data_IF_069897050817
#
_entry.id   IF_069897050817
#
_cell.length_a   1.000
_cell.length_b   1.000
_cell.length_c   1.000
_cell.angle_alpha   90.00
_cell.angle_beta   90.00
_cell.angle_gamma   90.00
#
_symmetry.space_group_name_H-M   'P 1'
#
loop_
_entity.id
_entity.type
_entity.pdbx_description
1 polymer ?
#
# COMPACT_ATOMS: atom_id res chain seq x y z
N UNK A 1 17.11 -19.08 -32.76
CA UNK A 1 16.20 -18.33 -32.21
C UNK A 1 16.88 -17.74 -30.76
N UNK A 2 16.53 -16.16 -30.97
CA UNK A 2 16.76 -16.22 -29.43
C UNK A 2 16.32 -17.06 -28.44
N UNK A 3 17.75 -17.33 -27.00
CA UNK A 3 17.11 -18.34 -25.70
C UNK A 3 16.17 -17.08 -24.87
N UNK A 4 14.70 -17.73 -24.98
CA UNK A 4 14.07 -17.20 -23.89
C UNK A 4 14.33 -16.49 -22.59
N UNK A 5 15.71 -15.88 -22.53
CA UNK A 5 16.14 -14.97 -21.74
C UNK A 5 16.24 -15.77 -19.77
N UNK A 6 15.77 -17.05 -19.52
CA UNK A 6 15.73 -17.92 -18.93
C UNK A 6 16.79 -18.91 -18.39
N UNK A 7 17.27 -19.18 -17.40
CA UNK A 7 18.60 -19.53 -17.27
C UNK A 7 18.01 -20.99 -17.12
N UNK A 8 19.70 -21.90 -16.89
CA UNK A 8 19.31 -23.43 -17.07
C UNK A 8 18.91 -23.78 -15.40
N UNK A 9 19.69 -22.85 -14.56
CA UNK A 9 19.57 -22.97 -13.20
C UNK A 9 18.10 -22.56 -12.68
N UNK A 10 17.38 -21.88 -13.10
CA UNK A 10 15.71 -21.64 -13.53
C UNK A 10 15.02 -22.63 -14.01
N UNK A 11 15.27 -23.21 -14.77
CA UNK A 11 14.39 -24.18 -15.71
C UNK A 11 14.62 -25.66 -15.26
N UNK A 12 16.28 -26.00 -14.91
CA UNK A 12 16.13 -27.62 -14.48
C UNK A 12 15.48 -27.99 -13.26
N UNK A 13 14.88 -26.82 -12.26
CA UNK A 13 14.34 -27.56 -11.02
C UNK A 13 13.06 -28.00 -11.29
N UNK A 14 12.34 -27.91 -12.12
CA UNK A 14 10.82 -27.45 -12.48
C UNK A 14 11.05 -28.58 -13.17
N UNK A 15 11.71 -29.26 -14.62
CA UNK A 15 11.97 -30.05 -15.51
C UNK A 15 12.52 -31.42 -14.75
N UNK A 16 13.12 -31.58 -13.89
CA UNK A 16 13.49 -32.53 -12.94
C UNK A 16 12.05 -32.78 -12.31
N UNK A 17 11.73 -31.86 -11.53
CA UNK A 17 10.46 -32.12 -11.24
C UNK A 17 9.32 -33.01 -11.68
N UNK A 18 8.95 -32.50 -12.98
CA UNK A 18 7.50 -33.13 -13.52
C UNK A 18 8.40 -34.18 -14.03
N UNK A 19 9.52 -34.11 -15.10
CA UNK A 19 9.71 -35.35 -15.82
C UNK A 19 10.15 -36.21 -15.18
N UNK A 20 9.87 -37.18 -14.96
CA UNK A 20 10.26 -38.38 -13.91
C UNK A 20 10.94 -39.28 -15.10
N UNK A 21 12.05 -39.62 -15.63
CA UNK A 21 12.50 -40.06 -16.59
C UNK A 21 11.68 -40.12 -17.95
N UNK A 22 10.80 -39.37 -18.44
CA UNK A 22 9.84 -39.51 -19.59
C UNK A 22 8.55 -39.28 -19.50
N UNK A 23 8.22 -39.41 -18.19
CA UNK A 23 7.14 -39.57 -17.63
C UNK A 23 6.48 -38.25 -17.34
N UNK A 24 5.83 -37.42 -17.65
CA UNK A 24 5.19 -35.78 -16.96
C UNK A 24 4.35 -36.04 -16.33
N UNK A 25 4.73 -36.25 -14.71
CA UNK A 25 3.79 -36.87 -13.18
C UNK A 25 2.93 -37.48 -13.91
N UNK A 26 1.88 -37.89 -13.44
CA UNK A 26 0.63 -38.97 -14.07
C UNK A 26 -0.09 -38.89 -15.43
N UNK A 27 0.22 -37.86 -16.17
CA UNK A 27 -0.68 -37.72 -17.25
C UNK A 27 -0.13 -38.42 -18.51
N UNK A 28 -1.36 -39.19 -18.65
CA UNK A 28 -1.59 -39.72 -20.29
C UNK A 28 -1.33 -38.15 -21.53
N UNK A 29 -0.47 -39.02 -22.74
CA UNK A 29 -0.33 -38.23 -24.01
C UNK A 29 -1.34 -37.42 -24.25
N UNK A 30 -2.40 -37.68 -24.09
CA UNK A 30 -3.72 -36.94 -24.01
C UNK A 30 -3.97 -35.87 -23.34
N UNK A 31 -4.35 -36.05 -22.03
CA UNK A 31 -4.25 -35.19 -21.12
C UNK A 31 -3.02 -34.52 -20.75
N UNK A 32 -2.37 -34.43 -21.05
CA UNK A 32 -1.05 -33.29 -21.00
C UNK A 32 -0.95 -32.75 -22.02
N UNK A 33 -1.67 -32.41 -22.84
CA UNK A 33 -2.07 -32.13 -24.16
C UNK A 33 -3.66 -31.04 -24.23
N UNK A 34 -4.21 -31.85 -23.57
CA UNK A 34 -5.24 -31.29 -23.23
C UNK A 34 -4.68 -29.68 -22.37
N UNK A 35 -4.22 -30.45 -20.99
CA UNK A 35 -3.57 -29.46 -20.19
C UNK A 35 -2.59 -28.25 -20.41
N UNK A 36 -2.16 -28.70 -22.16
CA UNK A 36 -0.98 -27.73 -22.16
C UNK A 36 -1.89 -26.71 -23.09
N UNK A 37 -2.72 -27.23 -23.60
CA UNK A 37 -3.54 -26.44 -24.47
C UNK A 37 -4.32 -25.37 -23.69
N UNK A 38 -4.87 -25.95 -22.22
CA UNK A 38 -5.56 -24.91 -21.44
C UNK A 38 -4.68 -24.02 -20.97
N UNK A 39 -3.32 -24.08 -20.72
CA UNK A 39 -2.68 -23.75 -20.03
C UNK A 39 -1.91 -22.07 -20.71
N UNK A 40 -1.08 -22.64 -21.78
CA UNK A 40 -0.47 -22.06 -22.74
C UNK A 40 -1.37 -22.22 -24.13
N UNK A 41 -2.25 -22.74 -24.53
CA UNK A 41 -2.93 -22.64 -25.42
C UNK A 41 -2.43 -23.39 -26.99
N UNK A 42 -1.49 -24.38 -26.19
CA UNK A 42 -0.60 -25.21 -26.78
C UNK A 42 -0.62 -26.96 -26.52
N UNK A 43 -1.28 -27.64 -27.38
CA UNK A 43 -0.57 -29.35 -27.30
C UNK A 43 0.27 -29.58 -27.47
N UNK A 44 1.76 -29.60 -26.57
CA UNK A 44 3.15 -29.46 -26.67
C UNK A 44 3.04 -30.74 -27.21
N UNK A 45 2.95 -32.15 -27.21
CA UNK A 45 3.22 -33.51 -27.90
C UNK A 45 2.81 -33.30 -29.81
N UNK A 46 1.53 -32.99 -29.42
CA UNK A 46 1.04 -32.68 -30.95
C UNK A 46 1.80 -31.69 -31.82
N UNK A 47 1.99 -30.49 -31.22
CA UNK A 47 2.97 -29.51 -31.38
C UNK A 47 4.55 -30.25 -32.01
N UNK A 48 4.82 -30.92 -30.90
CA UNK A 48 6.52 -31.08 -31.15
C UNK A 48 7.37 -32.34 -31.40
N UNK A 49 5.57 -33.74 -31.43
CA UNK A 49 5.76 -34.75 -32.34
C UNK A 49 7.08 -35.56 -31.74
N UNK A 50 6.76 -35.74 -30.15
CA UNK A 50 7.35 -35.89 -29.44
C UNK A 50 6.88 -36.19 -27.91
N UNK A 51 8.18 -37.18 -27.52
CA UNK A 51 7.07 -37.76 -26.17
C UNK A 51 6.96 -37.00 -25.08
N UNK A 52 6.00 -36.64 -24.19
CA UNK A 52 5.68 -35.52 -23.40
C UNK A 52 6.79 -34.81 -22.06
N UNK A 53 7.98 -35.43 -21.87
CA UNK A 53 8.95 -35.03 -21.32
C UNK A 53 9.96 -33.85 -22.41
N UNK A 54 10.17 -34.72 -23.60
CA UNK A 54 10.55 -34.26 -24.71
C UNK A 54 10.25 -32.98 -25.35
N UNK A 55 8.40 -33.17 -25.10
CA UNK A 55 8.21 -31.68 -25.60
C UNK A 55 8.18 -30.56 -24.46
N UNK A 56 8.32 -30.73 -23.23
CA UNK A 56 8.29 -30.33 -22.29
C UNK A 56 9.67 -29.24 -22.35
N UNK A 57 10.43 -30.06 -22.38
CA UNK A 57 12.00 -29.55 -22.58
C UNK A 57 12.45 -28.60 -23.66
N UNK A 58 11.87 -28.62 -25.14
CA UNK A 58 11.50 -28.51 -25.91
C UNK A 58 11.00 -27.22 -25.87
N UNK A 59 9.48 -27.07 -25.39
CA UNK A 59 8.98 -25.76 -24.71
C UNK A 59 9.28 -24.73 -24.01
N UNK A 60 10.28 -25.61 -23.00
CA UNK A 60 11.00 -24.71 -21.75
C UNK A 60 12.28 -23.68 -22.94
N UNK A 61 12.89 -24.12 -23.99
CA UNK A 61 13.70 -24.11 -24.43
C UNK A 61 13.34 -22.50 -25.43
N UNK A 62 12.53 -22.95 -25.92
CA UNK A 62 12.05 -22.73 -27.19
C UNK A 62 10.75 -21.26 -27.29
N UNK A 63 9.89 -21.51 -25.93
CA UNK A 63 8.85 -20.73 -26.15
C UNK A 63 9.18 -19.47 -24.78
N UNK A 64 8.24 -18.07 -25.18
CA UNK A 64 8.47 -16.90 -24.50
C UNK A 64 8.49 -16.97 -22.84
N UNK A 65 9.57 -16.28 -22.23
CA UNK A 65 9.35 -16.67 -20.40
C UNK A 65 8.07 -16.70 -20.00
N UNK A 66 7.13 -15.93 -20.01
CA UNK A 66 5.44 -15.59 -19.45
C UNK A 66 5.38 -17.30 -20.12
N UNK A 67 4.90 -18.17 -21.52
CA UNK A 67 4.30 -19.17 -21.43
C UNK A 67 5.26 -20.50 -20.77
N UNK A 68 6.34 -19.81 -20.42
CA UNK A 68 6.85 -20.63 -19.88
C UNK A 68 6.87 -21.31 -18.67
N UNK A 69 6.81 -19.75 -18.03
CA UNK A 69 6.21 -19.84 -16.86
C UNK A 69 4.93 -19.88 -16.16
N UNK A 70 4.03 -19.70 -16.73
CA UNK A 70 2.68 -20.24 -17.01
C UNK A 70 2.49 -21.52 -17.33
N UNK A 71 2.96 -22.01 -17.87
CA UNK A 71 3.03 -24.00 -17.57
C UNK A 71 3.52 -24.12 -16.48
N UNK A 72 4.84 -23.63 -16.21
CA UNK A 72 5.71 -24.34 -14.95
C UNK A 72 5.04 -23.95 -13.71
N UNK A 73 3.91 -22.83 -13.55
CA UNK A 73 3.24 -22.17 -12.32
C UNK A 73 1.77 -23.51 -12.37
N UNK A 74 1.05 -23.34 -13.27
CA UNK A 74 0.27 -24.57 -13.35
C UNK A 74 0.17 -25.99 -13.09
N UNK A 75 1.37 -26.30 -13.64
CA UNK A 75 2.22 -28.07 -13.41
C UNK A 75 2.42 -28.04 -11.89
N UNK A 76 3.21 -26.98 -11.59
CA UNK A 76 3.21 -27.41 -9.88
C UNK A 76 1.71 -27.09 -8.97
N UNK A 77 0.93 -26.15 -9.66
CA UNK A 77 -0.33 -26.51 -9.15
C UNK A 77 -0.94 -28.01 -8.90
N UNK A 78 -0.70 -28.17 -9.67
CA UNK A 78 -1.14 -29.95 -10.34
C UNK A 78 -0.44 -31.00 -9.68
N UNK A 79 0.80 -30.57 -9.40
CA UNK A 79 2.05 -31.56 -8.71
C UNK A 79 1.44 -31.58 -6.76
N UNK A 80 0.84 -30.14 -6.31
CA UNK A 80 0.37 -29.63 -5.29
C UNK A 80 -1.17 -30.47 -4.82
N UNK A 81 -1.76 -30.45 -6.36
CA UNK A 81 -3.17 -30.29 -5.41
C UNK A 81 -3.33 -32.17 -5.99
N UNK A 82 -2.96 -32.62 -6.30
CA UNK A 82 -3.43 -34.05 -7.36
C UNK A 82 -2.29 -35.27 -7.05
N UNK A 83 -1.04 -34.69 -7.16
CA UNK A 83 0.13 -35.87 -7.32
C UNK A 83 1.25 -35.95 -6.10
N UNK A 84 1.01 -35.45 -5.20
CA UNK A 84 1.69 -35.42 -3.92
C UNK A 84 1.88 -36.77 -3.43
N UNK A 85 2.44 -37.93 -3.65
CA UNK A 85 2.00 -38.81 -2.71
C UNK A 85 3.43 -39.05 -1.44
N UNK A 86 2.99 -39.75 -0.54
CA UNK A 86 3.20 -39.65 1.16
C UNK A 86 4.52 -40.29 0.81
N UNK A 87 5.05 -41.06 -0.06
CA UNK A 87 6.24 -41.85 -0.03
C UNK A 87 7.46 -41.17 -1.08
N UNK A 88 7.22 -39.76 -1.78
CA UNK A 88 7.93 -38.84 -2.32
C UNK A 88 9.21 -38.15 -1.42
N UNK A 89 10.27 -39.35 -1.94
CA UNK A 89 11.72 -39.74 -1.08
C UNK A 89 12.14 -38.13 -1.31
N UNK A 90 13.32 -37.76 0.01
CA UNK A 90 14.12 -36.47 -0.05
C UNK A 90 14.13 -35.50 -0.84
N UNK A 91 14.54 -36.36 -2.43
CA UNK A 91 14.76 -35.57 -3.53
C UNK A 91 13.90 -34.38 -4.28
N UNK A 92 12.61 -34.98 -4.16
CA UNK A 92 11.64 -34.47 -4.84
C UNK A 92 10.81 -33.38 -3.64
N UNK A 93 11.02 -33.40 -2.78
CA UNK A 93 10.81 -32.56 -1.77
C UNK A 93 11.48 -31.34 -2.11
N UNK A 94 13.24 -31.39 -2.10
CA UNK A 94 13.77 -30.83 -2.46
C UNK A 94 13.84 -29.49 -3.25
N UNK A 95 13.28 -30.37 -4.24
CA UNK A 95 12.65 -30.18 -5.96
C UNK A 95 11.27 -29.14 -6.02
N UNK A 96 10.43 -29.44 -5.23
CA UNK A 96 9.41 -28.56 -4.91
C UNK A 96 9.23 -27.76 -4.24
N UNK A 97 10.61 -27.55 -2.95
CA UNK A 97 10.83 -26.13 -2.45
C UNK A 97 11.46 -25.20 -3.27
N UNK A 98 12.22 -25.71 -3.95
CA UNK A 98 13.37 -25.09 -4.95
C UNK A 98 12.21 -24.45 -5.93
N UNK A 99 11.81 -25.13 -6.56
CA UNK A 99 10.12 -24.39 -7.69
C UNK A 99 9.06 -23.22 -7.27
N UNK A 100 8.54 -23.65 -5.86
CA UNK A 100 8.32 -22.80 -5.15
C UNK A 100 9.17 -22.05 -4.65
N UNK A 101 10.05 -21.74 -4.41
CA UNK A 101 11.27 -20.50 -4.24
C UNK A 101 11.21 -19.47 -5.43
N UNK A 102 11.46 -20.27 -5.99
CA UNK A 102 11.92 -19.75 -7.89
C UNK A 102 10.56 -18.56 -8.51
N UNK A 103 9.38 -19.24 -8.33
CA UNK A 103 8.25 -18.84 -8.60
C UNK A 103 7.84 -17.07 -7.63
N UNK A 104 8.07 -17.74 -6.24
CA UNK A 104 8.02 -16.40 -5.64
C UNK A 104 8.35 -15.32 -5.28
N UNK A 105 9.78 -15.21 -5.97
CA UNK A 105 10.70 -14.41 -6.79
C UNK A 105 10.47 -13.91 -7.14
N UNK A 106 9.77 -14.78 -9.08
CA UNK A 106 9.45 -13.88 -9.75
C UNK A 106 8.08 -12.98 -9.97
N UNK A 107 7.31 -13.33 -9.08
CA UNK A 107 5.93 -12.80 -8.90
C UNK A 107 6.55 -11.48 -7.97
N UNK A 108 7.39 -11.33 -7.20
CA UNK A 108 7.68 -10.51 -6.36
C UNK A 108 8.48 -9.48 -7.89
N UNK A 109 9.22 -9.90 -8.49
CA UNK A 109 9.88 -8.99 -9.15
C UNK A 109 8.78 -8.47 -10.30
N UNK A 110 7.96 -9.37 -10.92
CA UNK A 110 6.84 -9.17 -11.69
C UNK A 110 6.18 -7.75 -10.83
N UNK A 111 6.00 -7.73 -9.57
CA UNK A 111 5.00 -6.95 -8.84
C UNK A 111 6.30 -5.43 -8.90
N UNK A 112 6.92 -5.94 -8.67
CA UNK A 112 8.24 -4.63 -8.49
C UNK A 112 8.34 -3.77 -9.82
N UNK A 113 8.34 -4.76 -11.04
CA UNK A 113 8.08 -3.84 -12.52
C UNK A 113 6.84 -3.25 -12.79
N UNK A 114 5.75 -3.60 -12.14
CA UNK A 114 4.85 -3.36 -12.38
C UNK A 114 4.01 -2.35 -11.50
N UNK A 115 4.80 -1.94 -10.37
CA UNK A 115 4.71 -0.54 -9.54
C UNK A 115 5.44 0.09 -9.85
N UNK A 116 6.49 0.03 -11.24
CA UNK A 116 7.06 1.62 -11.69
C UNK A 116 6.23 1.70 -12.50
N UNK A 117 5.18 0.98 -13.76
CA UNK A 117 4.73 1.77 -14.62
C UNK A 117 3.20 2.36 -14.35
N UNK A 118 2.57 2.02 -12.69
CA UNK A 118 1.63 2.45 -12.14
C UNK A 118 1.63 3.75 -11.27
N UNK A 119 2.90 4.30 -11.36
CA UNK A 119 3.13 5.59 -10.41
C UNK A 119 2.67 6.65 -11.09
N UNK A 120 1.94 7.19 -9.85
CA UNK A 120 1.10 8.60 -10.16
C UNK A 120 1.90 9.74 -10.50
N UNK A 121 1.74 10.68 -11.48
CA UNK A 121 2.32 11.62 -11.77
C UNK A 121 1.85 12.69 -11.53
N UNK A 122 2.11 14.12 -11.54
CA UNK A 122 1.81 15.15 -11.27
C UNK A 122 2.35 16.59 -12.12
N UNK A 123 1.82 17.42 -12.55
CA UNK A 123 2.40 19.05 -12.98
C UNK A 123 2.23 19.48 -12.19
N UNK A 124 4.01 20.67 -12.08
CA UNK A 124 4.22 22.03 -11.09
C UNK A 124 4.27 23.24 -12.70
N UNK A 125 3.28 24.04 -11.90
CA UNK A 125 3.50 24.97 -12.92
C UNK A 125 3.48 26.34 -11.86
N UNK A 126 4.72 26.82 -12.71
CA UNK A 126 5.17 27.99 -11.58
C UNK A 126 5.27 29.24 -12.88
N UNK A 127 4.39 30.33 -12.45
CA UNK A 127 4.31 31.33 -14.04
C UNK A 127 4.38 32.96 -13.37
N UNK A 128 5.05 33.64 -14.14
CA UNK A 128 5.23 35.07 -13.64
C UNK A 128 3.54 35.20 -13.93
N UNK A 129 3.05 34.99 -14.39
CA UNK A 129 1.40 35.62 -15.24
C UNK A 129 0.49 34.80 -15.59
N UNK A 130 -0.17 34.39 -15.59
CA UNK A 130 -1.42 33.17 -16.23
C UNK A 130 -2.18 33.79 -17.26
N UNK A 131 -1.62 34.94 -17.83
CA UNK A 131 -1.89 35.77 -19.51
C UNK A 131 -1.24 34.85 -20.55
N UNK A 132 -0.02 34.33 -20.33
CA UNK A 132 0.64 33.89 -21.23
C UNK A 132 0.67 32.19 -20.94
N UNK A 133 0.96 31.06 -21.88
CA UNK A 133 0.91 29.78 -21.61
C UNK A 133 2.78 29.75 -21.25
N UNK A 134 3.31 28.65 -20.55
CA UNK A 134 4.36 28.47 -20.52
C UNK A 134 5.17 28.12 -21.93
N UNK A 135 6.35 28.13 -22.12
CA UNK A 135 6.80 28.38 -23.52
C UNK A 135 7.48 26.78 -23.61
N UNK A 136 7.58 25.91 -24.73
CA UNK A 136 7.82 24.73 -24.95
C UNK A 136 9.25 24.21 -24.40
N UNK A 137 10.37 25.12 -24.27
CA UNK A 137 12.09 25.13 -23.86
C UNK A 137 11.44 25.13 -22.67
N UNK A 138 10.77 25.44 -21.84
CA UNK A 138 10.37 25.92 -19.93
C UNK A 138 10.05 24.27 -19.52
N UNK A 139 9.05 23.72 -20.76
CA UNK A 139 8.48 22.97 -19.58
C UNK A 139 9.10 21.49 -19.86
N UNK A 140 9.39 20.44 -18.54
CA UNK A 140 10.30 19.40 -18.45
C UNK A 140 11.56 20.42 -17.59
N UNK A 141 11.66 21.68 -17.65
CA UNK A 141 12.85 22.03 -17.28
C UNK A 141 12.88 21.68 -15.34
N UNK A 142 13.89 20.83 -15.03
CA UNK A 142 14.33 20.53 -13.94
C UNK A 142 13.47 19.26 -13.66
N UNK A 143 12.62 18.77 -14.39
CA UNK A 143 11.88 16.97 -14.53
C UNK A 143 12.84 16.58 -14.40
N UNK A 144 12.86 14.62 -13.63
CA UNK A 144 13.59 13.66 -14.25
C UNK A 144 13.84 12.95 -15.84
N UNK A 145 15.06 13.18 -15.81
CA UNK A 145 14.71 12.48 -17.55
C UNK A 145 13.48 11.66 -18.41
N UNK A 146 13.94 10.59 -16.95
CA UNK A 146 13.56 9.08 -17.36
C UNK A 146 11.62 9.79 -17.43
N UNK A 147 11.23 10.34 -16.69
CA UNK A 147 9.52 11.02 -16.61
C UNK A 147 9.76 11.75 -17.86
N UNK A 148 10.72 12.71 -18.25
CA UNK A 148 9.96 13.85 -19.06
C UNK A 148 10.23 12.90 -20.34
N UNK A 149 10.79 12.22 -20.76
CA UNK A 149 10.84 11.20 -21.61
C UNK A 149 9.16 10.84 -21.76
N UNK A 150 8.77 10.23 -20.83
CA UNK A 150 7.19 9.57 -20.77
C UNK A 150 6.07 10.11 -21.77
N UNK A 151 6.50 11.59 -21.36
CA UNK A 151 5.18 12.90 -21.98
C UNK A 151 6.11 13.71 -22.98
N UNK A 152 6.92 13.23 -23.93
CA UNK A 152 7.39 13.95 -24.61
C UNK A 152 6.66 13.36 -25.67
N UNK A 153 6.62 13.67 -26.65
CA UNK A 153 6.07 13.41 -28.16
C UNK A 153 7.75 12.50 -29.07
N UNK A 154 7.12 12.10 -30.41
CA UNK A 154 8.51 11.31 -31.05
C UNK A 154 9.63 12.16 -31.39
N UNK A 155 9.31 13.13 -31.74
CA UNK A 155 10.13 14.34 -32.27
C UNK A 155 10.33 15.29 -30.73
N UNK A 156 10.31 14.77 -29.60
CA UNK A 156 10.75 15.29 -28.64
C UNK A 156 10.08 16.29 -27.81
N UNK A 157 8.91 17.17 -28.55
CA UNK A 157 8.17 17.91 -28.21
C UNK A 157 7.03 17.33 -26.81
N UNK A 158 7.01 18.81 -26.24
CA UNK A 158 5.83 18.05 -25.27
C UNK A 158 4.95 17.07 -25.96
N UNK A 159 3.62 16.68 -25.49
CA UNK A 159 2.70 15.42 -25.39
C UNK A 159 1.66 16.64 -24.57
N UNK A 160 0.92 18.01 -24.95
CA UNK A 160 0.10 18.35 -23.91
C UNK A 160 -1.27 17.32 -23.60
N UNK A 161 -1.64 16.61 -24.92
CA UNK A 161 -2.94 15.23 -24.46
C UNK A 161 -2.56 14.98 -23.45
N UNK A 162 -1.26 13.94 -23.01
CA UNK A 162 -0.89 13.28 -22.19
C UNK A 162 -0.82 13.93 -20.46
N UNK A 163 -0.48 15.51 -21.02
CA UNK A 163 0.04 16.39 -19.65
C UNK A 163 -1.30 17.02 -19.14
N UNK A 164 -1.64 17.31 -19.93
CA UNK A 164 -3.36 17.92 -19.44
C UNK A 164 -4.65 16.65 -18.66
N UNK A 165 -3.60 15.37 -18.70
CA UNK A 165 -4.31 14.50 -18.30
C UNK A 165 -3.87 13.99 -16.81
N UNK A 166 -3.03 14.79 -16.13
CA UNK A 166 -2.24 14.66 -14.47
C UNK A 166 -2.90 15.92 -14.21
N UNK A 167 -3.25 15.47 -12.72
CA UNK A 167 -2.99 16.33 -11.78
C UNK A 167 -2.07 17.51 -11.39
N UNK A 168 -2.24 18.72 -11.66
CA UNK A 168 -1.71 19.88 -12.17
C UNK A 168 -1.62 20.77 -10.56
N UNK A 169 -0.46 21.22 -9.78
CA UNK A 169 -0.40 22.67 -9.53
C UNK A 169 -0.37 23.54 -10.08
N UNK A 170 -1.15 24.67 -9.98
CA UNK A 170 -0.75 26.01 -10.41
C UNK A 170 0.19 26.99 -9.79
N UNK A 171 0.85 27.81 -9.52
CA UNK A 171 1.33 29.10 -8.78
C UNK A 171 1.68 29.94 -9.24
N UNK A 172 1.32 31.52 -9.23
CA UNK A 172 2.42 32.67 -9.43
C UNK A 172 4.09 32.60 -8.66
N UNK A 173 4.73 33.14 -9.74
CA UNK A 173 5.93 33.14 -9.10
C UNK A 173 5.79 33.77 -7.76
N UNK A 174 6.60 33.06 -6.93
CA UNK A 174 6.56 33.29 -5.53
C UNK A 174 7.86 33.35 -4.73
N UNK A 175 8.01 34.35 -3.45
CA UNK A 175 9.43 34.17 -2.75
C UNK A 175 9.31 33.70 -1.06
N UNK A 176 9.94 32.86 -0.31
CA UNK A 176 9.62 32.51 0.83
C UNK A 176 9.09 33.33 1.49
N UNK A 177 8.88 34.52 1.46
CA UNK A 177 8.47 35.38 2.44
C UNK A 177 6.86 36.06 1.57
N UNK A 178 6.37 35.85 0.54
CA UNK A 178 4.76 35.95 -0.38
C UNK A 178 3.98 35.53 0.03
N UNK A 179 3.12 36.24 0.03
CA UNK A 179 1.32 35.73 0.53
C UNK A 179 0.78 34.88 -0.89
N UNK A 180 1.62 34.84 -2.16
CA UNK A 180 0.84 33.66 -3.01
C UNK A 180 0.34 32.96 -2.99
N UNK A 181 -0.65 32.29 -3.62
CA UNK A 181 -1.53 31.19 -3.42
C UNK A 181 -1.41 30.35 -4.48
N UNK A 182 -0.67 29.17 -4.26
CA UNK A 182 -1.08 27.96 -5.32
C UNK A 182 -2.31 26.94 -5.01
N UNK A 183 -2.30 26.74 -6.46
CA UNK A 183 -4.09 25.74 -6.89
C UNK A 183 -3.66 24.73 -7.09
N UNK A 184 -4.19 23.63 -6.79
CA UNK A 184 -4.40 22.20 -7.32
C UNK A 184 -5.72 21.60 -8.02
N UNK A 185 -5.68 20.92 -9.48
CA UNK A 185 -6.63 20.85 -9.86
C UNK A 185 -6.45 20.09 -10.84
N UNK A 186 -7.18 20.33 -12.56
CA UNK A 186 -6.88 19.48 -13.97
C UNK A 186 -6.89 20.92 -14.69
N UNK A 187 -6.12 20.33 -15.56
CA UNK A 187 -5.97 21.74 -17.07
C UNK A 187 -7.53 21.41 -17.77
N UNK A 188 -7.71 23.07 -17.91
CA UNK A 188 -8.78 23.04 -19.15
C UNK A 188 -8.04 22.24 -20.47
N UNK A 189 -8.73 21.80 -21.55
CA UNK A 189 -9.25 20.86 -22.96
C UNK A 189 -7.90 22.16 -24.31
N UNK A 190 -8.13 23.42 -23.79
CA UNK A 190 -7.58 24.80 -24.09
C UNK A 190 -6.03 24.41 -24.21
N UNK A 191 -5.38 25.08 -24.59
CA UNK A 191 -4.18 25.54 -24.87
C UNK A 191 -3.59 26.99 -23.80
N UNK A 192 -4.53 27.13 -23.07
CA UNK A 192 -3.98 28.13 -22.08
C UNK A 192 -3.23 27.97 -20.84
N UNK A 193 -3.40 26.85 -20.63
CA UNK A 193 -2.64 26.05 -19.85
C UNK A 193 -3.00 26.68 -18.27
N UNK A 194 -4.15 26.51 -18.01
CA UNK A 194 -5.16 27.18 -17.01
C UNK A 194 -6.15 26.05 -16.36
N UNK A 195 -6.54 26.06 -15.24
CA UNK A 195 -7.29 24.85 -14.48
C UNK A 195 -8.17 25.10 -14.86
N UNK A 196 -8.93 23.93 -15.44
CA UNK A 196 -10.56 24.52 -15.73
C UNK A 196 -11.33 23.75 -14.37
N UNK A 197 -10.94 22.93 -13.69
CA UNK A 197 -11.47 22.78 -12.20
C UNK A 197 -10.10 22.86 -10.96
N UNK A 198 -10.49 23.36 -10.05
CA UNK A 198 -10.08 23.98 -8.76
C UNK A 198 -10.61 22.69 -7.71
N UNK A 199 -9.35 22.14 -7.23
CA UNK A 199 -9.97 21.10 -6.10
C UNK A 199 -9.53 21.69 -5.24
N UNK A 200 -8.38 22.31 -4.53
CA UNK A 200 -8.24 23.12 -3.45
C UNK A 200 -6.63 24.19 -3.73
N UNK A 201 -6.86 25.14 -2.66
CA UNK A 201 -5.98 26.17 -2.52
C UNK A 201 -4.98 26.41 -1.41
N UNK A 202 -3.46 26.62 -1.55
CA UNK A 202 -2.93 26.33 -0.15
C UNK A 202 -2.09 27.43 -0.77
N UNK A 203 -0.91 28.34 0.45
CA UNK A 203 0.46 29.27 0.19
C UNK A 203 1.03 28.69 -0.68
N UNK A 204 1.63 29.45 -1.90
CA UNK A 204 2.46 28.98 -2.79
C UNK A 204 4.17 28.61 -1.88
N UNK A 205 4.38 28.49 -0.84
CA UNK A 205 5.56 28.29 0.19
C UNK A 205 5.82 26.70 0.41
N UNK A 206 4.40 26.06 -0.03
CA UNK A 206 4.35 24.54 0.36
C UNK A 206 5.13 24.34 -0.45
N UNK A 207 4.82 24.54 -1.57
CA UNK A 207 6.25 23.93 -2.84
C UNK A 207 7.24 23.96 -2.70
N UNK A 208 7.84 24.64 -1.19
CA UNK A 208 9.17 24.22 -1.08
C UNK A 208 9.35 22.71 -0.77
N UNK A 209 8.63 21.67 -0.30
CA UNK A 209 8.90 20.72 0.36
C UNK A 209 8.91 19.79 -0.99
N UNK A 210 8.70 20.33 -2.42
CA UNK A 210 8.63 19.53 -3.53
C UNK A 210 9.90 19.67 -4.56
N UNK A 211 10.32 21.23 -4.63
CA UNK A 211 11.01 21.98 -5.00
C UNK A 211 12.42 21.59 -4.44
N UNK A 212 13.44 21.17 -5.40
CA UNK A 212 14.97 21.52 -4.89
C UNK A 212 15.30 22.85 -4.16
N UNK A 213 15.57 23.13 -3.33
CA UNK A 213 16.66 24.37 -3.05
C UNK A 213 17.67 24.99 -4.17
N UNK A 214 17.23 25.07 -5.44
CA UNK A 214 17.93 26.10 -6.55
C UNK A 214 17.30 27.76 -6.08
N UNK A 215 18.54 28.28 -6.69
CA UNK A 215 18.37 29.84 -6.80
C UNK A 215 16.99 30.21 -6.86
N UNK A 216 16.54 29.60 -7.78
CA UNK A 216 15.31 29.85 -9.02
C UNK A 216 13.84 28.94 -8.36
N UNK A 217 14.04 28.62 -7.23
CA UNK A 217 12.97 27.84 -6.61
C UNK A 217 11.83 28.35 -7.37
N UNK A 218 10.77 29.43 -7.09
CA UNK A 218 9.77 29.54 -7.13
C UNK A 218 9.63 30.69 -8.00
N UNK A 219 10.79 31.15 -8.14
CA UNK A 219 11.02 32.60 -9.30
C UNK A 219 11.27 32.53 -10.37
N UNK A 220 10.77 31.47 -11.14
CA UNK A 220 10.78 31.19 -12.54
C UNK A 220 9.59 30.67 -12.84
N UNK A 221 9.27 31.37 -14.08
CA UNK A 221 7.74 30.41 -15.08
C UNK A 221 8.67 29.09 -15.60
N UNK A 222 8.62 28.02 -15.13
CA UNK A 222 8.69 26.67 -15.59
C UNK A 222 7.24 25.44 -15.30
N UNK A 223 7.46 24.54 -16.27
CA UNK A 223 6.87 23.32 -16.42
C UNK A 223 7.06 22.18 -15.59
N UNK A 224 6.88 21.53 -14.44
CA UNK A 224 7.61 20.32 -14.09
C UNK A 224 6.65 19.07 -14.16
N UNK A 225 7.11 18.01 -14.12
CA UNK A 225 6.52 16.81 -14.00
C UNK A 225 7.05 16.30 -12.81
N UNK A 226 6.11 15.72 -11.75
CA UNK A 226 6.96 15.03 -10.56
C UNK A 226 5.78 13.40 -10.43
N UNK A 227 6.91 12.57 -10.06
CA UNK A 227 6.51 11.10 -9.49
C UNK A 227 5.94 11.24 -8.26
N UNK A 228 4.87 10.83 -7.80
CA UNK A 228 4.18 10.42 -6.70
C UNK A 228 2.69 11.25 -6.45
N UNK A 229 2.20 11.18 -5.39
CA UNK A 229 1.08 11.53 -4.93
C UNK A 229 1.09 13.29 -4.54
N UNK A 230 0.81 14.36 -5.13
CA UNK A 230 0.50 15.47 -4.67
C UNK A 230 0.27 15.82 -3.28
N UNK A 231 -0.75 15.20 -2.91
CA UNK A 231 -1.27 15.10 -1.77
C UNK A 231 -0.27 14.91 -0.23
N UNK A 232 0.33 13.90 -0.61
CA UNK A 232 1.22 13.32 0.43
C UNK A 232 2.68 14.32 0.22
N UNK A 233 2.90 14.66 -0.73
CA UNK A 233 3.90 15.39 -0.70
C UNK A 233 4.38 16.43 -0.56
N UNK A 234 2.64 16.93 -0.43
CA UNK A 234 2.52 18.52 -0.13
C UNK A 234 2.81 18.63 1.63
N UNK A 235 1.72 17.79 2.11
CA UNK A 235 1.80 17.11 3.37
C UNK A 235 0.19 17.81 3.81
N UNK A 236 -0.29 18.25 5.08
CA UNK A 236 -1.72 18.86 5.45
C UNK A 236 -2.06 19.81 4.46
N UNK A 237 -3.07 19.90 3.43
CA UNK A 237 -3.52 20.64 2.84
C UNK A 237 -5.14 21.26 3.95
N UNK A 238 -5.53 21.08 4.76
CA UNK A 238 -6.44 21.57 5.73
C UNK A 238 -6.67 22.26 6.07
N UNK A 239 -5.12 23.19 6.31
CA UNK A 239 -5.07 24.63 6.75
C UNK A 239 -6.13 25.52 5.99
N UNK A 240 -6.89 25.35 4.77
CA UNK A 240 -8.19 26.30 4.26
C UNK A 240 -9.49 25.54 5.15
N UNK A 241 -9.44 24.77 5.58
CA UNK A 241 -10.84 24.10 6.75
C UNK A 241 -11.13 25.26 7.49
N UNK A 242 -11.87 25.99 8.09
CA UNK A 242 -12.62 26.87 8.38
C UNK A 242 -13.29 26.18 9.39
N UNK A 243 -12.62 25.67 10.70
CA UNK A 243 -13.69 24.98 11.28
C UNK A 243 -15.41 26.15 12.19
N UNK A 244 -15.90 25.96 12.42
CA UNK A 244 -17.03 26.45 12.50
C UNK A 244 -16.99 27.10 13.82
N UNK A 245 -16.52 27.98 14.26
CA UNK A 245 -16.24 28.64 15.88
C UNK A 245 -17.50 28.94 16.60
N UNK A 246 -17.28 27.90 17.54
CA UNK A 246 -18.45 27.21 18.45
C UNK A 246 -17.66 27.30 19.42
N UNK A 247 -18.35 27.25 21.08
CA UNK A 247 -17.83 26.47 21.85
C UNK A 247 -18.13 25.35 21.68
N UNK A 248 -19.86 24.97 21.90
CA UNK A 248 -19.81 23.93 21.81
C UNK A 248 -19.67 22.65 20.60
N UNK A 249 -18.60 23.02 19.37
CA UNK A 249 -17.78 22.06 19.25
C UNK A 249 -16.47 21.52 20.13
N UNK A 250 -16.45 20.61 19.33
CA UNK A 250 -15.23 19.81 20.28
C UNK A 250 -14.20 20.47 19.03
N UNK A 251 -13.00 20.57 19.76
CA UNK A 251 -11.83 21.68 19.37
C UNK A 251 -10.81 20.26 19.65
N UNK A 252 -10.44 19.60 18.54
CA UNK A 252 -8.87 18.81 18.11
C UNK A 252 -7.76 19.77 18.76
N UNK A 253 -6.90 19.51 19.62
CA UNK A 253 -5.37 20.66 19.58
C UNK A 253 -4.74 20.12 18.47
N UNK A 254 -3.92 20.86 18.00
CA UNK A 254 -2.74 20.61 16.73
C UNK A 254 -1.49 20.11 17.20
N UNK A 255 -1.02 18.70 17.33
CA UNK A 255 -0.64 18.15 17.45
C UNK A 255 0.23 17.21 16.61
N UNK A 256 1.56 17.36 16.23
CA UNK A 256 2.58 16.20 15.64
C UNK A 256 1.67 14.84 15.74
N UNK A 257 1.63 14.16 14.84
CA UNK A 257 0.92 12.69 14.71
C UNK A 257 2.39 11.52 15.45
N UNK A 258 2.17 10.95 16.09
CA UNK A 258 3.37 9.84 16.19
C UNK A 258 3.31 8.85 15.53
N UNK A 259 3.97 8.30 14.54
CA UNK A 259 3.94 7.04 13.42
C UNK A 259 4.12 5.82 14.89
N UNK A 260 5.14 5.77 15.29
CA UNK A 260 5.30 4.60 16.26
C UNK A 260 4.28 4.58 17.68
N UNK A 261 3.57 5.35 17.59
CA UNK A 261 2.59 5.50 18.82
C UNK A 261 0.86 5.08 18.86
N UNK A 262 0.23 4.21 19.53
CA UNK A 262 -0.72 3.64 19.89
C UNK A 262 -1.46 4.08 20.84
N UNK A 263 -2.99 4.69 20.50
CA UNK A 263 -3.58 5.03 21.95
C UNK A 263 -4.56 3.63 22.06
N UNK A 264 -5.11 3.32 23.22
CA UNK A 264 -5.84 2.48 23.78
C UNK A 264 -7.22 3.23 24.97
N UNK A 265 -8.07 2.84 24.36
CA UNK A 265 -9.39 3.17 24.25
C UNK A 265 -10.33 1.99 25.08
N UNK A 266 -10.48 2.11 26.35
CA UNK A 266 -11.13 1.20 27.12
C UNK A 266 -11.81 1.14 28.28
N UNK A 267 -12.79 0.34 28.63
CA UNK A 267 -13.48 0.48 30.03
C UNK A 267 -12.61 0.76 31.02
N UNK A 268 -12.69 1.51 31.87
CA UNK A 268 -12.09 2.01 33.61
C UNK A 268 -12.46 0.88 34.32
N UNK A 269 -11.74 0.29 34.34
CA UNK A 269 -11.71 -0.63 35.81
C UNK A 269 -11.40 -0.03 37.54
N UNK A 270 -11.92 0.37 38.09
CA UNK A 270 -11.13 0.88 39.66
C UNK A 270 -10.77 -0.46 40.27
N UNK A 271 -10.88 -1.73 40.32
CA UNK A 271 -10.05 -2.40 40.34
C UNK A 271 -8.69 -3.05 40.37
N UNK A 272 -8.07 -2.16 39.14
CA UNK A 272 -6.71 -2.22 38.84
C UNK A 272 -6.18 -0.85 39.21
N UNK A 273 -5.12 -0.89 40.14
CA UNK A 273 -4.81 0.67 40.65
C UNK A 273 -3.41 1.44 39.55
N UNK A 274 -2.90 -0.08 38.90
CA UNK A 274 -1.84 -0.17 37.46
C UNK A 274 -2.89 -0.11 36.68
N UNK A 275 -2.38 0.48 35.33
CA UNK A 275 -3.33 0.01 34.17
C UNK A 275 -2.22 -1.67 33.50
N UNK A 276 -1.49 -1.86 34.41
CA UNK A 276 -0.77 -3.40 33.17
C UNK A 276 -1.43 -3.89 34.38
N UNK A 277 -2.14 -4.19 35.42
CA UNK A 277 -2.38 -4.82 36.51
C UNK A 277 -4.21 -5.49 35.58
N UNK A 278 -4.44 -4.74 34.78
CA UNK A 278 -5.54 -5.37 33.53
C UNK A 278 -5.28 -6.11 32.57
N UNK A 279 -5.67 -7.70 32.45
CA UNK A 279 -5.20 -8.40 31.71
C UNK A 279 -5.13 -7.88 29.95
N UNK A 280 -6.18 -7.34 29.75
CA UNK A 280 -6.86 -7.09 28.29
C UNK A 280 -5.68 -6.06 28.13
N UNK A 281 -5.33 -4.98 28.78
CA UNK A 281 -4.54 -3.84 28.81
C UNK A 281 -2.86 -4.12 28.53
N UNK A 282 -3.01 -5.49 29.52
CA UNK A 282 -1.48 -6.16 29.39
C UNK A 282 -1.28 -6.71 28.09
N UNK A 283 -1.99 -7.64 28.09
CA UNK A 283 -2.08 -8.33 26.36
C UNK A 283 -2.01 -7.24 25.14
N UNK A 284 -2.60 -6.15 25.11
CA UNK A 284 -2.27 -5.29 24.23
C UNK A 284 -1.14 -4.71 24.35
N UNK A 285 -0.57 -4.02 25.56
CA UNK A 285 0.82 -3.81 25.90
C UNK A 285 2.15 -4.41 24.98
N UNK A 286 1.92 -5.83 25.56
CA UNK A 286 2.33 -7.02 25.14
C UNK A 286 3.17 -6.77 23.42
N UNK A 287 1.84 -6.56 22.67
CA UNK A 287 1.82 -7.10 21.49
C UNK A 287 2.23 -5.49 20.14
N UNK A 288 2.43 -4.32 21.63
CA UNK A 288 2.61 -3.06 21.21
C UNK A 288 4.52 -2.79 21.04
N UNK A 289 4.62 -3.28 22.40
CA UNK A 289 6.13 -3.09 23.32
C UNK A 289 6.94 -4.35 22.04
N UNK A 290 6.54 -5.50 21.99
CA UNK A 290 7.28 -6.76 20.63
C UNK A 290 7.58 -5.62 19.69
N UNK A 291 6.63 -5.19 19.02
CA UNK A 291 6.83 -4.43 17.68
C UNK A 291 7.57 -3.28 17.80
N UNK A 292 7.45 -1.89 19.21
CA UNK A 292 8.76 -1.02 18.85
C UNK A 292 7.40 0.09 19.09
N UNK A 293 6.01 -0.10 19.56
CA UNK A 293 5.60 0.25 19.61
C UNK A 293 4.98 1.71 21.14
N UNK A 294 5.23 2.89 21.14
CA UNK A 294 4.66 3.13 22.20
C UNK A 294 3.30 3.38 22.61
N UNK A 295 2.76 1.93 23.46
CA UNK A 295 1.66 2.13 23.88
C UNK A 295 1.05 2.89 24.97
N UNK A 296 -0.39 3.78 24.39
CA UNK A 296 -1.06 4.82 25.88
C UNK A 296 -1.81 4.18 26.23
N UNK A 297 -2.90 3.97 27.50
CA UNK A 297 -4.20 4.22 27.47
C UNK A 297 -4.53 5.89 28.15
N UNK A 298 -5.39 6.54 27.85
CA UNK A 298 -6.05 7.54 28.25
C UNK A 298 -6.14 7.99 29.69
N UNK A 299 -6.16 6.77 30.98
CA UNK A 299 -6.00 6.82 32.07
C UNK A 299 -4.90 7.38 32.80
N UNK A 300 -3.46 6.87 32.04
CA UNK A 300 -2.30 7.14 32.38
C UNK A 300 -1.61 8.51 32.13
N UNK A 301 -2.55 9.23 31.84
CA UNK A 301 -2.31 11.08 31.47
C UNK A 301 -3.27 11.57 32.58
N UNK A 302 -1.85 11.97 33.47
CA UNK A 302 -2.41 12.77 34.71
C UNK A 302 -1.59 13.78 34.41
N UNK A 303 -2.83 14.89 33.92
CA UNK A 303 -2.86 16.22 33.76
C UNK A 303 -3.71 17.18 34.14
N UNK A 304 -3.42 18.25 34.80
CA UNK A 304 -4.23 18.97 35.19
C UNK A 304 -5.53 19.85 33.88
N UNK A 305 -5.36 19.36 33.33
CA UNK A 305 -6.45 19.36 31.92
C UNK A 305 -7.47 18.50 32.04
N UNK A 306 -8.80 18.98 31.33
CA UNK A 306 -10.32 18.27 31.50
C UNK A 306 -9.73 16.95 30.26
N UNK A 307 -10.38 15.88 31.32
CA UNK A 307 -10.23 14.26 30.92
C UNK A 307 -10.37 14.47 28.72
N UNK A 308 -11.10 15.35 28.89
CA UNK A 308 -11.93 14.87 27.24
C UNK A 308 -10.94 15.97 26.42
N UNK A 309 -9.75 16.76 26.83
CA UNK A 309 -8.79 17.35 26.00
C UNK A 309 -7.59 16.17 26.10
N UNK A 310 -7.31 15.47 26.71
CA UNK A 310 -6.66 14.39 26.91
C UNK A 310 -6.60 12.86 25.95
N UNK A 311 -7.95 12.99 25.61
CA UNK A 311 -8.45 11.65 24.92
C UNK A 311 -8.32 12.49 23.85
N UNK A 312 -8.73 13.65 23.43
CA UNK A 312 -8.61 14.37 21.56
C UNK A 312 -7.49 14.33 21.56
N UNK A 313 -6.46 14.79 22.21
CA UNK A 313 -4.83 14.71 22.22
C UNK A 313 -4.29 13.84 21.96
N UNK A 314 -4.66 12.46 23.13
CA UNK A 314 -3.98 11.04 22.50
C UNK A 314 -4.36 10.54 21.30
N UNK A 315 -5.71 10.63 21.07
CA UNK A 315 -6.53 10.11 19.27
C UNK A 315 -5.68 11.30 18.47
N UNK A 316 -5.84 12.06 18.52
CA UNK A 316 -4.57 13.54 17.45
C UNK A 316 -3.51 13.14 17.52
N UNK A 317 -2.46 12.93 17.94
CA UNK A 317 -1.19 12.41 18.41
C UNK A 317 -0.82 10.94 18.13
N UNK A 318 -1.82 9.99 18.21
CA UNK A 318 -1.22 8.91 17.48
C UNK A 318 -1.83 8.00 16.08
N UNK A 319 -1.02 7.55 16.06
CA UNK A 319 -1.46 6.47 14.26
C UNK A 319 -2.43 5.57 14.57
N UNK A 320 -2.78 4.77 15.12
CA UNK A 320 -3.35 3.68 15.62
C UNK A 320 -3.94 3.63 17.17
N UNK A 321 -5.64 3.46 17.17
CA UNK A 321 -6.14 3.23 18.33
C UNK A 321 -6.53 1.48 18.32
N UNK A 322 -6.30 1.63 19.78
CA UNK A 322 -7.06 -0.03 19.56
C UNK A 322 -7.97 -0.14 20.69
N UNK A 323 -9.59 -0.32 20.61
CA UNK A 323 -10.11 0.35 21.28
C UNK A 323 -11.27 -0.97 22.00
N UNK A 324 -11.50 -1.50 23.20
CA UNK A 324 -11.82 -2.58 23.87
C UNK A 324 -13.22 -1.63 23.59
N UNK A 325 -14.54 -2.97 23.14
CA UNK A 325 -15.50 -2.80 23.22
C UNK A 325 -16.38 -3.28 23.86
N UNK A 326 -15.83 -4.05 25.06
CA UNK A 326 -16.20 -4.95 25.38
C UNK A 326 -17.04 -4.08 26.86
N UNK A 327 -18.04 -5.10 27.41
CA UNK A 327 -19.07 -4.17 28.37
C UNK A 327 -19.96 -2.85 28.02
N UNK A 328 -19.79 -3.13 26.20
CA UNK A 328 -21.03 -2.09 25.65
C UNK A 328 -20.79 -0.82 25.99
N UNK A 329 -19.57 0.03 26.73
CA UNK A 329 -19.25 0.95 27.30
C UNK A 329 -19.18 2.54 26.18
N UNK A 330 -20.75 2.91 26.48
CA UNK A 330 -20.85 4.04 25.20
C UNK A 330 -19.87 5.28 25.30
N UNK A 331 -19.09 5.27 26.53
CA UNK A 331 -17.64 6.34 25.85
C UNK A 331 -16.13 5.63 25.01
N UNK A 332 -16.88 4.22 24.94
CA UNK A 332 -15.71 3.81 23.98
C UNK A 332 -15.82 3.94 22.51
N UNK A 333 -17.42 3.68 22.58
CA UNK A 333 -17.85 3.74 20.99
C UNK A 333 -17.62 5.22 20.51
N UNK A 334 -17.90 6.21 21.66
CA UNK A 334 -17.72 7.92 21.16
C UNK A 334 -16.57 8.02 20.56
N UNK A 335 -15.17 7.64 21.35
CA UNK A 335 -14.13 7.62 21.39
C UNK A 335 -13.51 7.29 20.01
N UNK A 336 -14.42 5.96 19.60
CA UNK A 336 -13.32 4.85 18.63
C UNK A 336 -14.31 5.92 16.99
N UNK A 337 -15.91 6.64 17.48
CA UNK A 337 -16.38 7.49 16.78
C UNK A 337 -15.32 8.35 16.05
N UNK A 338 -15.04 9.28 17.39
CA UNK A 338 -13.95 10.24 16.80
C UNK A 338 -12.53 10.14 16.06
N UNK A 339 -12.35 8.77 16.66
CA UNK A 339 -11.02 8.52 16.61
C UNK A 339 -11.00 7.85 14.27
N UNK A 340 -12.14 7.63 14.08
CA UNK A 340 -12.77 7.07 12.67
C UNK A 340 -12.81 8.43 12.35
N UNK A 341 -13.38 9.75 12.55
CA UNK A 341 -13.70 10.83 12.07
C UNK A 341 -11.95 11.81 12.36
N UNK A 342 -11.13 10.95 13.07
CA UNK A 342 -9.73 12.20 12.59
C UNK A 342 -9.18 10.83 11.52
N UNK A 343 -9.26 10.24 10.74
CA UNK A 343 -8.75 9.09 9.91
C UNK A 343 -7.83 8.25 10.85
N UNK A 344 -8.02 7.83 11.77
CA UNK A 344 -7.15 7.27 12.59
C UNK A 344 -7.10 5.91 12.04
N UNK A 345 -5.77 4.65 11.98
CA UNK A 345 -6.67 3.38 12.02
C UNK A 345 -6.88 2.50 13.72
N UNK A 346 -8.05 1.90 13.23
CA UNK A 346 -9.00 1.42 14.36
C UNK A 346 -9.06 0.16 14.27
N UNK A 347 -7.99 -0.65 15.15
CA UNK A 347 -8.91 -1.89 15.78
C UNK A 347 -9.42 -2.32 16.71
N UNK A 348 -10.95 -2.15 16.73
CA UNK A 348 -11.65 -2.93 17.94
C UNK A 348 -11.28 -4.33 18.21
N UNK A 349 -11.28 -4.21 19.33
CA UNK A 349 -11.68 -5.67 20.25
C UNK A 349 -12.68 -5.82 21.01
N UNK A 350 -13.29 -7.03 21.28
CA UNK A 350 -14.26 -7.31 22.25
C UNK A 350 -14.26 -8.70 22.84
N UNK A 351 -14.57 -8.67 24.30
CA UNK A 351 -14.75 -10.06 24.79
C UNK A 351 -15.74 -10.52 23.92
N UNK A 352 -15.46 -12.13 23.37
CA UNK A 352 -16.19 -12.79 22.31
C UNK A 352 -17.73 -13.38 22.86
N UNK A 353 -18.15 -13.42 24.39
CA UNK A 353 -19.33 -13.02 24.98
C UNK A 353 -20.40 -12.20 24.72
N UNK A 354 -19.73 -11.48 23.91
CA UNK A 354 -20.58 -9.68 23.72
C UNK A 354 -20.90 -9.79 22.29
N UNK A 355 -21.98 -9.32 22.18
CA UNK A 355 -23.03 -9.04 20.92
C UNK A 355 -22.84 -7.53 20.33
N UNK A 356 -21.99 -7.53 19.71
CA UNK A 356 -21.58 -6.05 18.79
C UNK A 356 -22.57 -5.36 18.26
N UNK A 357 -23.23 -3.94 18.45
CA UNK A 357 -24.34 -3.76 18.04
C UNK A 357 -24.27 -3.37 16.74
N UNK A 358 -25.64 -3.68 15.60
CA UNK A 358 -25.47 -3.57 14.23
C UNK A 358 -24.19 -2.45 13.26
N UNK A 359 -24.17 -1.76 13.81
CA UNK A 359 -23.54 -0.91 12.91
C UNK A 359 -21.69 -0.98 13.11
N UNK A 360 -21.80 -2.04 14.04
CA UNK A 360 -20.28 -1.95 14.46
C UNK A 360 -19.48 -3.50 13.71
N UNK A 361 -20.65 -4.63 13.60
CA UNK A 361 -20.69 -6.16 13.25
C UNK A 361 -19.75 -5.96 11.60
N UNK A 362 -20.15 -5.30 10.73
CA UNK A 362 -19.29 -5.36 9.39
C UNK A 362 -17.53 -4.69 10.09
N UNK A 363 -17.03 -4.32 10.94
CA UNK A 363 -16.01 -4.03 11.66
C UNK A 363 -15.42 -4.88 11.81
N UNK A 364 -14.06 -5.45 11.31
CA UNK A 364 -13.31 -6.42 11.04
C UNK A 364 -12.33 -6.11 13.34
N UNK A 365 -13.75 -7.41 14.13
CA UNK A 365 -13.17 -7.19 15.87
C UNK A 365 -12.25 -8.50 15.76
N UNK A 366 -10.92 -7.99 16.66
CA UNK A 366 -10.37 -9.04 17.33
C UNK A 366 -11.40 -9.62 18.48
N UNK A 367 -11.90 -11.02 18.77
CA UNK A 367 -12.53 -11.44 19.87
C UNK A 367 -11.63 -12.21 20.80
N UNK A 368 -11.86 -11.96 22.12
CA UNK A 368 -11.05 -12.54 22.79
C UNK A 368 -11.88 -12.97 23.96
N UNK A 369 -11.30 -14.41 25.06
CA UNK A 369 -12.13 -14.24 26.36
C UNK A 369 -10.91 -13.84 27.52
N UNK A 370 -11.47 -13.04 28.80
CA UNK A 370 -10.93 -12.28 29.37
C UNK A 370 -10.86 -13.07 30.59
N UNK A 371 -11.42 -14.52 30.91
CA UNK A 371 -11.34 -15.62 31.97
C UNK A 371 -10.47 -17.01 31.56
N UNK A 372 -9.42 -17.03 30.42
CA UNK A 372 -8.56 -17.46 29.80
C UNK A 372 -7.30 -17.28 28.85
N UNK A 373 -5.93 -17.41 29.78
CA UNK A 373 -4.49 -16.69 29.63
C UNK A 373 -4.49 -17.43 28.06
N UNK A 374 -4.84 -18.66 27.56
CA UNK A 374 -4.66 -18.69 26.30
C UNK A 374 -4.98 -18.07 25.21
N UNK A 375 -6.11 -17.39 25.34
CA UNK A 375 -6.69 -16.55 24.64
C UNK A 375 -6.36 -15.23 24.98
N UNK A 376 -6.01 -14.56 26.11
CA UNK A 376 -5.21 -13.46 26.13
C UNK A 376 -3.31 -13.39 25.56
N UNK A 377 -3.11 -14.68 25.09
CA UNK A 377 -2.11 -14.73 24.21
C UNK A 377 -2.36 -14.89 22.70
N UNK A 378 -3.36 -15.71 22.82
CA UNK A 378 -4.27 -14.86 21.41
C UNK A 378 -4.73 -13.72 20.81
N UNK A 379 -5.28 -12.97 21.75
CA UNK A 379 -5.55 -11.46 21.39
C UNK A 379 -3.95 -11.07 21.36
N UNK A 380 -3.05 -11.14 21.81
CA UNK A 380 -1.48 -10.37 21.99
C UNK A 380 -1.08 -10.75 20.16
N UNK A 381 -1.43 -12.16 19.98
CA UNK A 381 -0.80 -12.26 18.53
C UNK A 381 -1.85 -12.13 17.53
N UNK A 382 -3.02 -12.20 17.63
CA UNK A 382 -3.81 -11.14 16.86
C UNK A 382 -3.36 -9.70 16.36
N UNK A 383 -3.66 -8.79 17.34
CA UNK A 383 -2.53 -7.66 17.21
C UNK A 383 -1.31 -7.69 16.67
N UNK A 384 -0.79 -8.49 17.30
CA UNK A 384 0.53 -8.35 16.06
C UNK A 384 0.46 -8.68 15.02
N UNK A 385 0.01 -9.81 14.42
CA UNK A 385 -0.50 -9.75 12.82
C UNK A 385 -1.35 -8.83 12.63
N UNK A 386 -2.29 -7.92 12.70
CA UNK A 386 -2.85 -7.33 12.73
C UNK A 386 -1.99 -5.80 12.38
N UNK A 387 -1.13 -5.21 13.33
CA UNK A 387 0.02 -4.06 13.57
C UNK A 387 1.04 -4.69 12.26
N UNK A 388 1.24 -5.56 11.83
CA UNK A 388 2.35 -6.17 11.07
C UNK A 388 2.23 -5.88 9.50
N UNK A 389 0.73 -5.85 9.47
CA UNK A 389 0.19 -5.74 8.18
C UNK A 389 -0.72 -3.92 7.77
N UNK A 390 -0.10 -3.38 8.64
CA UNK A 390 -0.06 -1.57 8.30
C UNK A 390 1.41 -0.79 8.09
#
# INVERSE_FOLDING_TARGET
MAPNGLTFMEKEPFLRLFNRGGYVLDFSTERFDDFTQESVDIRLCEKYGSSKGRSLEIFASDASADQVWKLFADLLKYYENFFIEESDGTEYEILHQKCRQILSSRIAETKKNKDDDDSMFFNVIIRASEFFPVESDRIFEETDLAIAARFKNPDGTPNFEMLQKLPTITSPEYTDNSSTIAQIGYLGADLSQRLSSVVASFPSVMLNRILAPTGWRGSRTRWMVFKGDPYRMLGDLRSNYNPVQSEAVLKFPSVPIKDNRIAVMMPFNPAYLNPLEDPVYRAIWNAADQLGYECRRVDEIKTPTDITQDILRLIESSRVVIADLSGANPNVYYEMGLAHARGRIVIPISNSKERLPFDNRQIRTIFFHDDDEYSLQGLTKSIIATLEKL
#
